data_IF_747058097035
#
_entry.id   IF_747058097035
#
_cell.length_a   1.000
_cell.length_b   1.000
_cell.length_c   1.000
_cell.angle_alpha   90.00
_cell.angle_beta   90.00
_cell.angle_gamma   90.00
#
_symmetry.space_group_name_H-M   'P 1'
#
loop_
_entity.id
_entity.type
_entity.pdbx_description
1 polymer ?
#
# COMPACT_ATOMS: atom_id res chain seq x y z
N UNK A 1 -18.71 -6.92 19.61
CA UNK A 1 -17.27 -6.30 19.79
C UNK A 1 -16.49 -7.24 20.91
N UNK A 2 -14.89 -7.91 21.46
CA UNK A 2 -15.22 -8.34 22.81
C UNK A 2 -14.17 -7.26 23.72
N UNK A 3 -14.40 -7.17 24.29
CA UNK A 3 -14.04 -6.27 25.43
C UNK A 3 -12.40 -6.06 25.34
N UNK A 4 -11.64 -7.24 25.14
CA UNK A 4 -10.21 -7.15 24.88
C UNK A 4 -9.81 -6.57 24.13
N UNK A 5 -10.98 -6.50 23.14
CA UNK A 5 -10.96 -5.51 21.51
C UNK A 5 -10.29 -3.96 21.94
N UNK A 6 -11.18 -4.02 22.41
CA UNK A 6 -11.22 -2.56 23.06
C UNK A 6 -10.32 -1.95 23.86
N UNK A 7 -9.99 -2.87 24.51
CA UNK A 7 -8.88 -2.46 25.49
C UNK A 7 -6.85 -2.17 25.10
N UNK A 8 -7.05 -3.32 23.89
CA UNK A 8 -5.65 -3.16 22.75
C UNK A 8 -5.99 -1.92 22.31
N UNK A 9 -7.47 -1.69 21.82
CA UNK A 9 -7.37 -0.98 20.89
C UNK A 9 -7.18 0.55 21.26
N UNK A 10 -7.18 1.33 22.47
CA UNK A 10 -6.99 1.88 22.93
C UNK A 10 -5.59 2.19 23.88
N UNK A 11 -4.82 1.03 23.91
CA UNK A 11 -3.77 1.43 24.11
C UNK A 11 -2.80 1.20 22.95
N UNK A 12 -3.56 0.81 21.99
CA UNK A 12 -2.74 1.21 20.60
C UNK A 12 -2.81 2.83 20.31
N UNK A 13 -3.79 3.23 20.73
CA UNK A 13 -4.27 4.83 19.94
C UNK A 13 -3.07 5.47 21.20
N UNK A 14 -3.34 5.19 22.09
CA UNK A 14 -2.36 5.88 23.52
C UNK A 14 -1.06 5.76 23.35
N UNK A 15 -0.27 5.26 22.25
CA UNK A 15 1.00 5.13 22.06
C UNK A 15 0.85 5.92 20.65
N UNK A 16 0.44 6.07 20.12
CA UNK A 16 -0.28 6.91 18.42
C UNK A 16 0.25 5.93 17.30
N UNK A 17 0.40 4.24 17.36
CA UNK A 17 0.68 3.85 16.57
C UNK A 17 -0.40 3.94 14.71
N UNK A 18 -0.02 3.82 13.98
CA UNK A 18 -0.23 4.08 12.43
C UNK A 18 -1.91 3.14 12.45
N UNK A 19 -2.85 3.75 11.82
CA UNK A 19 -4.18 2.82 11.66
C UNK A 19 -3.49 1.61 10.92
N UNK A 20 -2.78 1.60 10.18
CA UNK A 20 -2.45 0.04 9.19
C UNK A 20 -1.72 -0.87 10.55
N UNK A 21 -1.47 -0.29 11.27
CA UNK A 21 -0.40 -1.43 12.51
C UNK A 21 -1.72 -1.91 13.12
N UNK A 22 -2.33 -0.71 13.45
CA UNK A 22 -3.20 -1.26 14.52
C UNK A 22 -4.28 -2.02 13.56
N UNK A 23 -4.56 -1.92 12.40
CA UNK A 23 -5.29 -2.94 11.89
C UNK A 23 -4.02 -4.84 11.81
N UNK A 24 -3.40 -4.58 11.63
CA UNK A 24 -2.58 -6.09 11.48
C UNK A 24 -2.60 -6.63 12.39
N UNK A 25 -1.95 -5.75 13.73
CA UNK A 25 -1.94 -6.29 15.37
C UNK A 25 -3.45 -6.94 15.13
N UNK A 26 -4.61 -6.24 15.53
CA UNK A 26 -6.12 -6.96 15.62
C UNK A 26 -6.20 -8.12 14.79
N UNK A 27 -5.69 -7.66 13.63
CA UNK A 27 -6.18 -9.13 13.09
C UNK A 27 -5.36 -10.16 13.21
N UNK A 28 -4.15 -10.28 13.63
CA UNK A 28 -2.77 -11.09 14.26
C UNK A 28 -3.79 -12.00 14.96
N UNK A 29 -3.84 -10.76 16.07
CA UNK A 29 -4.90 -11.58 17.56
C UNK A 29 -6.06 -12.50 17.41
N UNK A 30 -6.56 -12.16 16.55
CA UNK A 30 -8.14 -12.58 15.91
C UNK A 30 -7.19 -14.08 15.33
N UNK A 31 -6.81 -13.98 14.54
CA UNK A 31 -6.48 -15.30 14.00
C UNK A 31 -5.92 -16.24 15.00
N UNK A 32 -5.20 -15.67 16.24
CA UNK A 32 -4.83 -16.38 17.18
C UNK A 32 -5.81 -17.05 17.73
N UNK A 33 -6.75 -16.52 18.51
CA UNK A 33 -8.14 -16.83 19.07
C UNK A 33 -8.99 -17.89 18.12
N UNK A 34 -8.84 -17.20 17.10
CA UNK A 34 -9.48 -18.11 15.91
C UNK A 34 -8.84 -20.03 15.80
N UNK A 35 -7.52 -19.63 15.93
CA UNK A 35 -6.88 -20.82 16.09
C UNK A 35 -7.20 -21.92 17.03
N UNK A 36 -7.21 -21.53 18.20
CA UNK A 36 -7.48 -22.16 19.47
C UNK A 36 -9.07 -22.24 20.25
N UNK A 37 -9.80 -21.84 19.37
CA UNK A 37 -11.28 -21.38 19.79
C UNK A 37 -11.45 -21.12 21.19
N UNK A 38 -10.44 -20.38 21.96
CA UNK A 38 -10.61 -19.91 23.09
C UNK A 38 -10.49 -18.20 23.46
N UNK A 39 -10.53 -18.07 24.06
CA UNK A 39 -10.12 -16.43 24.41
C UNK A 39 -8.37 -16.34 24.98
N UNK A 40 -7.73 -15.46 24.56
CA UNK A 40 -6.38 -15.14 24.07
C UNK A 40 -5.54 -15.09 25.58
N UNK A 41 -6.74 -14.49 26.67
CA UNK A 41 -6.39 -14.48 27.97
C UNK A 41 -5.80 -15.96 28.96
N UNK A 42 -6.88 -16.97 28.26
CA UNK A 42 -6.26 -18.10 28.91
C UNK A 42 -5.73 -18.75 28.46
N UNK A 43 -4.54 -18.15 27.16
CA UNK A 43 -3.34 -19.13 26.48
C UNK A 43 -2.39 -18.49 27.17
N UNK A 44 -1.27 -19.53 27.25
CA UNK A 44 0.01 -19.10 28.01
C UNK A 44 0.87 -19.19 27.01
N UNK A 45 2.48 -19.73 27.61
CA UNK A 45 3.54 -19.72 26.60
C UNK A 45 3.28 -20.90 25.86
N UNK A 46 2.95 -22.19 26.25
CA UNK A 46 3.24 -23.55 25.29
C UNK A 46 2.09 -22.90 24.17
N UNK A 47 1.32 -22.23 24.15
CA UNK A 47 0.44 -21.89 23.27
C UNK A 47 0.67 -21.22 22.00
N UNK A 48 1.69 -19.92 22.81
CA UNK A 48 2.35 -19.23 21.86
C UNK A 48 3.48 -19.93 20.90
N UNK A 49 4.35 -20.83 21.38
CA UNK A 49 5.03 -22.01 20.94
C UNK A 49 4.74 -22.50 19.80
N UNK A 50 3.41 -23.29 20.21
CA UNK A 50 2.87 -24.19 19.40
C UNK A 50 2.30 -23.23 17.93
N UNK A 51 1.52 -22.27 18.16
CA UNK A 51 1.26 -21.46 17.23
C UNK A 51 2.27 -20.39 16.41
N UNK A 52 3.23 -20.09 16.75
CA UNK A 52 4.55 -20.36 16.19
C UNK A 52 4.93 -21.37 14.80
N UNK A 53 5.00 -22.42 15.93
CA UNK A 53 5.40 -23.75 14.44
C UNK A 53 4.65 -23.88 14.08
N UNK A 54 2.91 -23.65 14.03
CA UNK A 54 2.00 -23.91 13.02
C UNK A 54 2.22 -22.77 12.07
N UNK A 55 1.88 -21.81 12.21
CA UNK A 55 2.99 -20.35 11.17
C UNK A 55 3.91 -20.89 10.39
N UNK A 56 5.16 -21.02 10.86
CA UNK A 56 6.39 -22.10 10.33
C UNK A 56 6.11 -23.02 9.54
N UNK A 57 5.22 -24.07 9.99
CA UNK A 57 5.50 -25.58 9.25
C UNK A 57 3.71 -25.41 8.57
N UNK A 58 2.94 -25.68 8.96
CA UNK A 58 1.69 -25.40 8.51
C UNK A 58 1.57 -24.49 7.07
N UNK A 59 0.81 -23.07 7.79
CA UNK A 59 1.04 -22.53 6.97
C UNK A 59 1.88 -21.93 5.68
N UNK A 60 3.56 -22.18 6.47
CA UNK A 60 4.71 -21.77 5.45
C UNK A 60 4.65 -20.14 5.18
N UNK A 61 4.32 -19.13 6.60
CA UNK A 61 4.00 -18.03 5.97
C UNK A 61 5.73 -17.25 5.87
N UNK A 62 5.48 -16.33 5.25
CA UNK A 62 7.03 -15.10 5.00
C UNK A 62 7.48 -15.31 6.56
N UNK A 63 8.88 -15.11 6.70
CA UNK A 63 9.55 -14.82 8.10
C UNK A 63 9.01 -13.16 8.82
N UNK A 64 8.71 -12.23 7.84
CA UNK A 64 8.72 -11.00 8.08
C UNK A 64 6.80 -10.83 8.65
N UNK A 65 5.85 -11.70 8.38
CA UNK A 65 4.86 -11.85 9.05
C UNK A 65 4.74 -12.50 9.82
N UNK A 66 5.30 -13.85 10.53
CA UNK A 66 5.45 -14.45 11.25
C UNK A 66 5.91 -13.03 12.51
N UNK A 67 7.20 -12.43 12.05
CA UNK A 67 7.38 -11.68 13.06
C UNK A 67 6.31 -10.67 13.37
N UNK A 68 5.91 -10.24 12.39
CA UNK A 68 4.71 -9.20 12.92
C UNK A 68 3.61 -9.68 13.65
N UNK A 69 3.45 -10.81 13.57
CA UNK A 69 2.22 -11.81 14.34
C UNK A 69 2.59 -11.64 15.80
N UNK A 70 3.81 -12.46 15.97
CA UNK A 70 4.55 -12.63 17.04
C UNK A 70 4.42 -11.25 17.66
N UNK A 71 5.14 -10.23 17.26
CA UNK A 71 5.09 -9.02 18.13
C UNK A 71 4.15 -8.36 18.37
N UNK A 72 2.44 -8.86 17.86
CA UNK A 72 1.29 -8.18 17.98
C UNK A 72 0.74 -9.15 19.34
N UNK A 73 1.11 -10.39 19.40
CA UNK A 73 0.91 -11.21 20.30
C UNK A 73 1.49 -10.70 21.95
N UNK A 74 2.94 -10.52 21.79
CA UNK A 74 4.12 -9.66 22.86
C UNK A 74 3.15 -8.74 23.22
N UNK A 75 2.44 -7.54 21.86
CA UNK A 75 1.95 -6.02 22.88
C UNK A 75 0.97 -7.07 23.58
N UNK A 76 0.19 -7.54 23.00
CA UNK A 76 -1.24 -8.12 23.89
C UNK A 76 -0.72 -8.57 24.94
N UNK A 77 -0.02 -9.66 25.30
CA UNK A 77 0.13 -9.91 26.39
C UNK A 77 1.40 -9.41 27.72
N UNK A 78 1.84 -8.44 27.22
CA UNK A 78 3.08 -7.96 27.85
C UNK A 78 2.10 -6.01 28.21
N UNK A 79 1.32 -5.79 27.21
CA UNK A 79 0.89 -4.10 27.31
C UNK A 79 -0.51 -4.45 28.19
N UNK A 80 -1.59 -5.18 27.42
CA UNK A 80 -2.81 -5.17 27.38
C UNK A 80 -3.16 -6.26 28.58
N UNK A 81 -2.75 -7.27 28.78
CA UNK A 81 -2.96 -8.14 30.18
C UNK A 81 -1.81 -8.25 30.79
N UNK A 82 -1.31 -7.24 30.65
CA UNK A 82 0.10 -7.14 32.04
C UNK A 82 0.98 -8.31 32.22
N UNK A 83 0.50 -9.17 32.18
CA UNK A 83 1.15 -10.90 32.44
C UNK A 83 3.12 -10.42 32.16
N UNK A 84 4.01 -10.92 33.30
CA UNK A 84 4.59 -10.58 32.80
C UNK A 84 5.66 -11.51 33.18
N UNK A 85 4.65 -12.80 33.67
CA UNK A 85 4.72 -14.35 33.96
C UNK A 85 5.45 -15.21 32.71
N UNK A 86 4.99 -14.43 31.11
CA UNK A 86 5.64 -15.26 30.07
C UNK A 86 6.80 -15.24 29.57
N UNK A 87 7.46 -15.96 30.10
CA UNK A 87 9.66 -16.51 29.45
C UNK A 87 8.85 -15.91 27.79
N UNK A 88 8.72 -14.27 27.09
CA UNK A 88 8.91 -14.50 25.96
C UNK A 88 10.48 -14.58 25.81
N UNK A 89 10.90 -14.89 25.70
CA UNK A 89 12.89 -15.30 25.63
C UNK A 89 12.93 -16.38 24.65
N UNK A 90 11.62 -17.35 24.73
CA UNK A 90 11.61 -18.47 23.88
C UNK A 90 11.06 -18.56 22.60
N UNK A 91 10.39 -17.27 22.35
CA UNK A 91 10.25 -16.97 21.10
C UNK A 91 11.08 -16.43 20.28
N UNK A 92 12.02 -17.28 19.64
CA UNK A 92 12.63 -17.11 18.43
C UNK A 92 12.05 -16.69 17.32
N UNK A 93 12.63 -15.24 17.10
CA UNK A 93 12.10 -14.17 15.55
C UNK A 93 13.15 -14.99 14.81
N UNK A 94 11.97 -15.51 13.38
CA UNK A 94 12.72 -16.28 12.50
C UNK A 94 13.56 -15.17 11.49
N UNK A 95 14.67 -15.35 11.01
CA UNK A 95 15.90 -14.47 10.33
C UNK A 95 14.67 -14.09 9.03
N UNK A 96 14.79 -12.67 9.05
CA UNK A 96 13.74 -12.59 7.69
C UNK A 96 15.19 -12.45 6.47
N UNK A 97 15.02 -12.60 5.50
CA UNK A 97 16.10 -12.69 4.69
C UNK A 97 16.12 -11.23 3.86
N UNK A 98 17.03 -10.14 4.03
CA UNK A 98 17.14 -9.30 3.19
C UNK A 98 16.94 -9.71 1.61
N UNK A 99 16.13 -9.86 0.89
CA UNK A 99 15.48 -9.64 -0.44
C UNK A 99 16.58 -7.84 -0.88
N UNK A 100 17.33 -8.23 -1.73
CA UNK A 100 17.57 -6.83 -2.18
C UNK A 100 16.73 -5.91 -3.56
N UNK A 101 16.21 -5.06 -3.57
CA UNK A 101 15.09 -4.49 -3.99
C UNK A 101 15.35 -4.70 -5.50
N UNK A 102 14.72 -5.26 -6.41
CA UNK A 102 14.68 -5.87 -8.22
C UNK A 102 14.42 -4.31 -8.67
N UNK A 103 15.29 -3.69 -8.97
CA UNK A 103 15.02 -2.24 -10.35
C UNK A 103 14.93 -2.97 -11.28
N UNK A 104 13.55 -2.43 -11.69
CA UNK A 104 13.48 -2.61 -13.62
C UNK A 104 14.04 -1.93 -14.26
N UNK A 105 14.49 -2.46 -15.27
CA UNK A 105 15.15 -1.59 -16.40
C UNK A 105 13.97 -0.59 -17.34
N UNK A 106 14.96 -0.16 -17.82
CA UNK A 106 14.04 1.34 -18.82
C UNK A 106 12.87 0.65 -19.61
N UNK A 107 13.40 -0.54 -20.69
CA UNK A 107 12.52 -0.82 -21.10
C UNK A 107 11.19 -1.87 -20.42
N UNK A 108 11.53 -2.43 -19.53
CA UNK A 108 10.49 -2.92 -18.30
C UNK A 108 9.39 -2.29 -17.87
N UNK A 109 10.01 -0.58 -17.72
CA UNK A 109 9.51 0.23 -17.27
C UNK A 109 8.09 0.62 -18.33
N UNK A 110 8.74 1.31 -19.49
CA UNK A 110 8.00 1.54 -20.65
C UNK A 110 6.58 0.17 -20.89
N UNK A 111 7.15 -0.98 -20.56
CA UNK A 111 6.25 -1.97 -21.24
C UNK A 111 5.14 -2.17 -20.18
N UNK A 112 5.42 -1.89 -18.59
CA UNK A 112 4.43 -2.02 -17.07
C UNK A 112 3.36 -0.17 -17.84
N UNK A 113 4.26 1.00 -18.12
CA UNK A 113 3.28 1.94 -18.68
C UNK A 113 2.35 1.37 -19.53
N UNK A 114 2.54 1.46 -20.88
CA UNK A 114 1.84 0.65 -21.83
C UNK A 114 1.17 -0.20 -21.70
N UNK A 115 1.22 -1.54 -20.85
CA UNK A 115 -0.18 -2.34 -20.67
C UNK A 115 -0.89 -1.85 -19.54
N UNK A 116 -1.00 -0.87 -18.94
CA UNK A 116 -2.01 -0.19 -18.04
C UNK A 116 -3.33 0.03 -18.60
N UNK A 117 -4.50 -0.78 -18.29
CA UNK A 117 -5.78 -1.04 -19.18
C UNK A 117 -6.63 1.36 -19.18
N UNK A 118 -6.63 1.63 -17.83
CA UNK A 118 -6.76 3.32 -18.00
C UNK A 118 -5.45 4.00 -17.86
N UNK A 119 -6.37 5.25 -18.60
CA UNK A 119 -5.98 6.08 -18.91
C UNK A 119 -5.02 6.85 -17.40
N UNK A 120 -5.88 6.55 -15.83
CA UNK A 120 -5.65 6.65 -14.97
C UNK A 120 -4.69 6.08 -14.09
N UNK A 121 -4.57 4.21 -14.34
CA UNK A 121 -3.45 3.96 -13.75
C UNK A 121 -2.06 4.09 -15.01
N UNK A 122 -2.35 4.59 -16.33
CA UNK A 122 -1.09 4.91 -16.57
C UNK A 122 -0.25 6.57 -16.21
N UNK A 123 -1.63 7.10 -15.27
CA UNK A 123 -0.78 8.93 -15.03
C UNK A 123 -0.65 8.15 -13.90
N UNK A 124 -0.83 7.15 -13.28
CA UNK A 124 -0.18 6.82 -11.55
C UNK A 124 1.40 6.48 -12.16
N UNK A 125 1.04 5.28 -12.82
CA UNK A 125 2.51 4.66 -12.84
C UNK A 125 3.58 6.02 -13.11
N UNK A 126 3.15 6.77 -14.30
CA UNK A 126 3.99 7.96 -14.92
C UNK A 126 4.40 8.92 -13.63
N UNK A 127 3.43 9.29 -12.85
CA UNK A 127 3.99 9.88 -12.18
C UNK A 127 4.56 9.59 -10.60
N UNK A 128 4.77 8.07 -10.36
CA UNK A 128 5.45 7.46 -9.54
C UNK A 128 6.88 7.02 -10.32
N UNK A 129 6.69 6.95 -10.98
CA UNK A 129 8.39 7.10 -11.96
C UNK A 129 8.72 7.92 -12.09
N UNK A 130 8.03 9.02 -12.19
CA UNK A 130 8.67 10.33 -13.21
C UNK A 130 9.49 11.36 -11.83
N UNK A 131 8.10 11.24 -10.56
CA UNK A 131 8.67 12.08 -9.13
C UNK A 131 8.66 11.23 -8.43
N UNK A 132 9.08 9.65 -8.18
CA UNK A 132 9.65 8.92 -6.90
C UNK A 132 8.70 8.98 -5.79
N UNK A 133 7.54 9.42 -5.93
CA UNK A 133 6.24 9.55 -4.34
C UNK A 133 6.40 8.47 -4.30
N UNK A 134 6.16 8.37 -2.89
CA UNK A 134 5.47 6.63 -2.77
C UNK A 134 4.38 6.57 -2.49
N UNK A 135 3.48 5.54 -2.99
CA UNK A 135 2.44 4.97 -3.29
C UNK A 135 1.59 5.78 -2.34
N UNK A 136 1.73 6.21 -0.65
CA UNK A 136 0.41 6.55 0.10
C UNK A 136 0.54 7.97 -0.19
N UNK A 137 1.44 8.40 -0.89
CA UNK A 137 2.13 10.30 -0.77
C UNK A 137 1.33 10.11 -2.81
N UNK A 138 1.25 9.64 -3.18
CA UNK A 138 0.82 9.97 -4.64
C UNK A 138 -0.80 9.42 -4.37
N UNK A 139 -1.62 8.81 -3.54
CA UNK A 139 -2.72 8.72 -3.25
C UNK A 139 -3.44 9.75 -2.68
N UNK A 140 -2.22 10.55 -2.06
CA UNK A 140 -2.93 11.98 -1.18
C UNK A 140 -3.24 13.32 -2.14
N UNK A 141 -2.23 13.36 -3.16
CA UNK A 141 -1.85 14.58 -3.93
C UNK A 141 -3.12 14.76 -4.76
N UNK A 142 -3.37 16.07 -4.25
CA UNK A 142 -4.97 17.06 -4.43
C UNK A 142 -4.15 17.83 -5.66
N UNK A 143 -5.29 18.91 -6.32
CA UNK A 143 -4.94 19.77 -7.34
C UNK A 143 -4.22 20.65 -7.14
N UNK A 144 -4.39 21.37 -6.06
CA UNK A 144 -3.30 22.34 -5.55
C UNK A 144 -1.61 22.03 -4.92
N UNK A 145 -1.20 20.74 -4.81
CA UNK A 145 -0.23 20.53 -4.73
C UNK A 145 0.64 20.31 -6.08
N UNK A 146 0.14 20.67 -7.51
CA UNK A 146 0.16 20.21 -8.60
C UNK A 146 0.71 22.04 -9.28
N UNK A 147 1.74 22.50 -9.40
CA UNK A 147 2.25 23.63 -9.35
C UNK A 147 2.36 23.21 -11.09
N UNK A 148 1.78 24.12 -12.02
CA UNK A 148 1.85 24.09 -13.32
C UNK A 148 2.94 25.33 -13.53
N UNK A 149 4.01 25.28 -14.11
CA UNK A 149 5.17 26.34 -14.46
C UNK A 149 4.70 26.77 -16.05
N UNK A 150 4.69 27.65 -16.43
CA UNK A 150 4.50 28.57 -18.37
C UNK A 150 5.52 27.22 -19.06
N UNK A 151 5.91 26.99 -18.60
CA UNK A 151 7.43 26.32 -19.23
C UNK A 151 7.10 24.57 -19.68
N UNK A 152 5.85 24.43 -18.92
CA UNK A 152 5.36 23.00 -19.44
C UNK A 152 6.05 21.95 -18.64
N UNK A 153 6.44 22.35 -17.44
CA UNK A 153 6.99 21.64 -15.76
C UNK A 153 6.52 21.18 -15.02
N UNK A 154 5.57 20.40 -14.73
CA UNK A 154 4.76 20.26 -14.25
C UNK A 154 5.04 20.09 -12.53
N UNK A 155 5.27 20.63 -11.68
CA UNK A 155 5.96 20.18 -10.26
C UNK A 155 4.52 19.18 -9.59
N UNK A 156 4.71 18.52 -8.95
CA UNK A 156 4.65 17.58 -7.81
C UNK A 156 5.15 17.84 -6.76
N UNK A 157 4.50 18.94 -5.60
CA UNK A 157 5.01 19.30 -4.42
C UNK A 157 4.48 18.40 -3.55
N UNK A 158 4.48 16.79 -2.97
CA UNK A 158 4.19 16.28 -2.21
C UNK A 158 4.40 16.95 -0.98
N UNK A 159 3.14 16.75 -0.13
CA UNK A 159 3.12 17.56 1.11
C UNK A 159 4.59 16.85 2.25
N UNK A 160 5.42 17.39 2.22
CA UNK A 160 6.56 16.99 3.09
C UNK A 160 5.96 16.80 4.58
N UNK A 161 5.85 15.29 4.76
CA UNK A 161 5.69 15.18 6.45
C UNK A 161 7.08 14.02 6.80
N UNK A 162 7.79 13.83 5.75
CA UNK A 162 8.77 12.68 6.03
C UNK A 162 9.88 13.05 5.37
N UNK A 163 10.46 13.62 5.38
CA UNK A 163 11.42 14.36 3.92
C UNK A 163 12.29 13.52 4.21
N UNK A 164 12.99 12.46 3.54
CA UNK A 164 14.27 12.19 3.55
C UNK A 164 15.24 13.09 2.85
N UNK A 165 16.01 13.58 3.09
CA UNK A 165 16.87 14.81 2.92
C UNK A 165 18.18 14.23 1.09
N UNK A 166 17.80 12.93 0.77
CA UNK A 166 18.75 12.47 0.44
C UNK A 166 17.88 11.53 -1.10
N UNK A 167 17.68 12.76 -1.53
CA UNK A 167 17.28 12.18 -3.30
C UNK A 167 17.12 13.45 -4.21
N UNK A 168 17.84 14.57 -4.10
CA UNK A 168 17.80 15.98 -5.20
C UNK A 168 18.74 14.99 -6.41
N UNK A 169 17.85 13.82 -7.08
CA UNK A 169 18.31 13.76 -8.44
C UNK A 169 18.05 14.93 -9.05
N UNK A 170 18.97 14.83 -9.86
CA UNK A 170 19.62 16.05 -11.02
C UNK A 170 17.35 16.17 -12.17
N UNK A 171 17.50 17.16 -13.03
CA UNK A 171 16.04 17.01 -13.68
C UNK A 171 16.69 16.45 -14.76
N UNK A 172 16.53 15.14 -14.99
CA UNK A 172 16.21 14.45 -16.15
C UNK A 172 14.78 14.94 -17.22
N UNK A 173 15.13 15.42 -18.39
CA UNK A 173 14.14 15.97 -19.05
C UNK A 173 13.85 15.04 -19.69
N UNK A 174 12.63 14.23 -18.92
CA UNK A 174 11.83 13.09 -19.72
C UNK A 174 10.40 12.89 -19.43
N UNK A 175 9.34 13.33 -20.02
CA UNK A 175 7.71 12.82 -20.22
C UNK A 175 7.39 14.47 -20.66
N UNK A 176 7.13 14.82 -21.61
CA UNK A 176 6.35 15.18 -23.05
C UNK A 176 5.45 14.37 -22.92
N UNK A 177 4.28 14.90 -22.26
CA UNK A 177 2.64 14.61 -22.92
C UNK A 177 2.42 15.07 -24.02
N UNK A 178 2.35 14.29 -25.37
CA UNK A 178 1.05 14.75 -26.46
C UNK A 178 0.08 15.43 -25.69
N UNK A 179 0.21 17.08 -25.82
CA UNK A 179 -1.24 17.70 -25.96
C UNK A 179 -2.67 16.74 -26.91
N UNK A 180 -3.57 16.48 -26.09
CA UNK A 180 -5.13 16.18 -26.97
C UNK A 180 -4.92 17.32 -27.45
N UNK A 181 -5.56 17.46 -29.01
CA UNK A 181 -6.03 18.05 -29.11
C UNK A 181 -7.20 18.68 -29.05
N UNK A 182 -7.93 19.59 -28.72
CA UNK A 182 -9.28 20.35 -27.93
C UNK A 182 -10.14 19.87 -29.22
N UNK A 183 -11.07 18.90 -29.28
CA UNK A 183 -12.19 18.59 -30.04
C UNK A 183 -13.26 19.47 -29.04
N UNK A 184 -13.12 21.05 -30.39
CA UNK A 184 -14.49 21.51 -30.19
C UNK A 184 -15.75 20.68 -30.63
N UNK A 185 -17.59 21.18 -30.61
CA UNK A 185 -18.04 20.28 -30.77
C UNK A 185 -18.61 21.33 -31.90
N UNK A 186 -19.73 20.89 -32.79
CA UNK A 186 -20.50 21.40 -33.87
C UNK A 186 -19.66 21.22 -34.97
N UNK A 187 -20.16 20.62 -36.09
CA UNK A 187 -21.84 20.52 -37.05
C UNK A 187 -22.18 19.74 -37.69
N UNK A 188 -23.77 18.92 -37.32
CA UNK A 188 -24.30 17.67 -37.84
C UNK A 188 -24.50 18.08 -39.27
N UNK A 189 -24.16 17.60 -40.62
CA UNK A 189 -24.61 17.86 -41.89
C UNK A 189 -25.44 16.46 -42.40
N UNK A 190 -26.85 15.88 -41.97
CA UNK A 190 -27.52 14.83 -42.58
C UNK A 190 -27.20 14.72 -43.96
N UNK A 191 -26.83 13.22 -44.62
CA UNK A 191 -26.95 13.01 -45.84
C UNK A 191 -28.29 13.02 -46.61
N UNK A 192 -28.21 14.00 -47.64
CA UNK A 192 -29.07 14.06 -49.00
C UNK A 192 -29.95 13.21 -49.33
N UNK A 193 -30.84 12.05 -49.48
CA UNK A 193 -31.65 11.36 -50.01
C UNK A 193 -30.82 11.58 -51.95
N UNK A 194 -31.02 10.15 -52.46
CA UNK A 194 -31.37 9.87 -53.68
C UNK A 194 -32.19 9.59 -54.44
N UNK A 195 -32.54 10.17 -55.58
CA UNK A 195 -33.73 9.76 -56.27
C UNK A 195 -33.13 9.52 -57.89
N UNK A 196 -34.45 8.70 -58.47
CA UNK A 196 -33.40 8.18 -59.90
C UNK A 196 -33.79 9.17 -60.90
N UNK A 197 -33.00 8.79 -62.05
CA UNK A 197 -32.87 9.28 -63.31
C UNK A 197 -33.90 8.47 -64.70
N UNK A 198 -34.50 9.19 -65.01
CA UNK A 198 -35.85 8.64 -65.77
C UNK A 198 -35.03 8.46 -67.59
N UNK A 199 -35.43 7.26 -67.75
CA UNK A 199 -35.64 7.19 -69.58
C UNK A 199 -35.23 8.10 -70.47
N UNK A 200 -34.80 8.55 -71.74
CA UNK A 200 -35.14 8.31 -73.05
C UNK A 200 -34.10 7.43 -73.64
#
# INVERSE_FOLDING_TARGET
MTQLRERMLHELERRNYSPSTIRGYLGAVRQFAEHFHCSPEQLGAEHLRRYQRYLLQEKRLEPSTVEMRVSALRFLYKRTLKRRDLAFDDLIFPKVPHKLPTVLSQEEVVRLIEAAPDRLYRMILVLLYATGVRRTEAARIKVEDIDSDDTGFRRVSAPLRTACPAQRLSPHPLLRLPRQPKTSPHTATLPRSAQPASSN
#
